data_IF_416969315432
#
_entry.id   IF_416969315432
#
_cell.length_a   1.000
_cell.length_b   1.000
_cell.length_c   1.000
_cell.angle_alpha   90.00
_cell.angle_beta   90.00
_cell.angle_gamma   90.00
#
_symmetry.space_group_name_H-M   'P 1'
#
loop_
_entity.id
_entity.type
_entity.pdbx_description
1 polymer ?
#
# COMPACT_ATOMS: atom_id res chain seq x y z
N UNK A 1 56.93 12.34 22.58
CA UNK A 1 57.22 11.70 23.03
C UNK A 1 56.75 10.35 23.29
N UNK A 2 56.47 9.30 22.41
CA UNK A 2 56.96 8.75 21.41
C UNK A 2 56.70 7.55 20.78
N UNK A 3 56.95 7.29 19.44
CA UNK A 3 56.30 6.65 18.37
C UNK A 3 56.88 4.98 18.36
N UNK A 4 55.78 4.01 18.19
CA UNK A 4 55.94 2.95 17.68
C UNK A 4 54.33 2.40 16.78
N UNK A 5 54.37 2.19 15.55
CA UNK A 5 55.48 1.51 14.18
C UNK A 5 55.78 -0.08 15.06
N UNK A 6 54.51 -1.07 14.01
CA UNK A 6 54.36 -2.18 13.39
C UNK A 6 53.15 -2.91 13.29
N UNK A 7 52.86 -2.91 11.34
CA UNK A 7 53.61 -3.56 10.51
C UNK A 7 53.56 -4.83 10.82
N UNK A 8 52.48 -5.83 10.71
CA UNK A 8 52.47 -6.69 10.12
C UNK A 8 51.79 -7.60 8.92
N UNK A 9 52.27 -7.16 7.70
CA UNK A 9 51.08 -7.53 6.69
C UNK A 9 51.16 -9.54 6.51
N UNK A 10 50.17 -10.12 6.21
CA UNK A 10 50.29 -11.06 5.04
C UNK A 10 50.57 -12.51 5.47
N UNK A 11 49.82 -13.12 5.38
CA UNK A 11 49.98 -14.62 5.07
C UNK A 11 48.67 -15.34 3.87
N UNK A 12 48.12 -15.28 3.45
CA UNK A 12 47.29 -16.07 2.14
C UNK A 12 47.67 -17.79 2.35
N UNK A 13 46.91 -18.22 3.10
CA UNK A 13 46.52 -19.46 2.90
C UNK A 13 45.19 -20.33 2.23
N UNK A 14 45.81 -20.43 1.01
CA UNK A 14 44.45 -20.89 0.00
C UNK A 14 44.10 -22.03 0.70
N UNK A 15 42.57 -22.12 0.78
CA UNK A 15 41.61 -23.31 1.34
C UNK A 15 41.48 -23.92 0.43
N UNK A 16 41.89 -25.22 -0.21
CA UNK A 16 40.73 -26.37 -1.26
C UNK A 16 39.56 -26.02 -0.61
N UNK A 17 39.12 -26.24 -1.95
CA UNK A 17 37.23 -26.58 -1.92
C UNK A 17 37.52 -28.00 -1.30
N UNK A 18 35.98 -28.16 -1.00
CA UNK A 18 36.03 -29.87 -0.66
C UNK A 18 35.46 -30.04 -1.90
N UNK A 19 35.25 -31.48 -2.25
CA UNK A 19 34.16 -32.21 -3.15
C UNK A 19 33.27 -32.43 -3.20
N UNK A 20 32.48 -32.06 -4.37
CA UNK A 20 30.92 -32.15 -5.15
C UNK A 20 30.22 -33.86 -4.10
N UNK A 21 30.02 -34.22 -3.03
CA UNK A 21 29.69 -35.34 -3.12
C UNK A 21 28.08 -35.27 -3.44
N UNK A 22 27.47 -35.82 -4.49
CA UNK A 22 26.22 -36.61 -5.47
C UNK A 22 25.90 -37.75 -4.44
N UNK A 23 25.27 -37.49 -3.56
CA UNK A 23 24.32 -39.06 -3.33
C UNK A 23 22.99 -38.78 -4.15
N UNK A 24 22.48 -39.50 -5.21
CA UNK A 24 21.74 -39.95 -5.77
C UNK A 24 20.45 -40.76 -4.39
N UNK A 25 20.08 -39.84 -4.02
CA UNK A 25 18.78 -41.30 -3.51
C UNK A 25 18.11 -41.33 -4.31
N UNK A 26 17.69 -42.65 -4.44
CA UNK A 26 16.54 -42.86 -5.86
C UNK A 26 15.60 -42.99 -5.15
N UNK A 27 14.83 -42.59 -5.36
CA UNK A 27 13.10 -42.00 -4.82
C UNK A 27 12.38 -43.11 -5.25
N UNK A 28 11.58 -43.92 -4.06
CA UNK A 28 10.58 -44.63 -4.18
C UNK A 28 9.17 -44.40 -5.76
N UNK A 29 9.44 -45.46 -5.95
CA UNK A 29 8.35 -45.30 -7.26
C UNK A 29 6.85 -45.46 -6.57
N UNK A 30 6.50 -44.47 -6.24
CA UNK A 30 5.21 -44.07 -6.09
C UNK A 30 4.25 -44.22 -7.10
N UNK A 31 3.00 -45.27 -7.10
CA UNK A 31 2.40 -46.19 -7.80
C UNK A 31 1.28 -44.17 -8.36
N UNK A 32 1.33 -44.69 -9.44
CA UNK A 32 0.48 -43.17 -10.19
C UNK A 32 -1.67 -43.63 -9.14
N UNK A 33 -1.77 -43.43 -8.23
CA UNK A 33 -2.80 -43.13 -7.82
C UNK A 33 -3.78 -42.40 -8.67
N UNK A 34 -5.46 -43.37 -8.58
CA UNK A 34 -5.90 -42.74 -10.10
C UNK A 34 -6.68 -40.95 -9.63
N UNK A 35 -6.47 -40.34 -10.83
CA UNK A 35 -6.39 -38.74 -10.41
C UNK A 35 -8.17 -38.46 -9.70
N UNK A 36 -7.54 -37.84 -8.77
CA UNK A 36 -8.63 -37.07 -7.90
C UNK A 36 -9.15 -35.67 -8.92
N UNK A 37 -10.02 -36.12 -8.78
CA UNK A 37 -10.65 -34.60 -9.63
C UNK A 37 -10.67 -33.38 -9.14
N UNK A 38 -9.28 -32.39 -9.75
CA UNK A 38 -9.42 -31.41 -8.75
C UNK A 38 -10.70 -30.52 -8.59
N UNK A 39 -10.78 -30.45 -6.94
CA UNK A 39 -11.98 -30.00 -6.44
C UNK A 39 -11.79 -28.55 -6.30
N UNK A 40 -11.11 -27.71 -7.08
CA UNK A 40 -10.63 -26.47 -7.17
C UNK A 40 -11.05 -25.96 -8.52
N UNK A 41 -12.54 -25.65 -8.59
CA UNK A 41 -13.03 -25.10 -9.70
C UNK A 41 -12.50 -23.90 -9.87
N UNK A 42 -11.74 -23.79 -11.29
CA UNK A 42 -10.83 -22.54 -11.51
C UNK A 42 -11.42 -21.31 -11.20
N UNK A 43 -10.94 -20.20 -10.00
CA UNK A 43 -11.61 -19.11 -9.82
C UNK A 43 -12.17 -18.70 -11.30
N UNK A 44 -13.15 -18.17 -11.34
CA UNK A 44 -13.36 -17.78 -12.82
C UNK A 44 -12.43 -16.52 -13.32
N UNK A 45 -11.27 -16.45 -13.87
CA UNK A 45 -10.63 -15.73 -14.36
C UNK A 45 -11.24 -14.48 -15.18
N UNK A 46 -12.08 -13.47 -14.46
CA UNK A 46 -12.21 -12.22 -15.35
C UNK A 46 -11.46 -11.64 -16.39
N UNK A 47 -11.52 -11.61 -17.31
CA UNK A 47 -10.28 -11.01 -18.33
C UNK A 47 -9.54 -9.64 -17.40
N UNK A 48 -8.27 -9.71 -17.49
CA UNK A 48 -7.93 -8.66 -16.51
C UNK A 48 -8.41 -7.14 -17.25
N UNK A 49 -8.96 -6.15 -16.53
CA UNK A 49 -9.50 -4.65 -16.71
C UNK A 49 -8.73 -4.14 -17.97
N UNK A 50 -9.10 -3.37 -19.04
CA UNK A 50 -8.30 -2.56 -19.83
C UNK A 50 -7.31 -1.55 -18.80
N UNK A 51 -6.30 -1.49 -19.35
CA UNK A 51 -5.41 -0.47 -18.47
C UNK A 51 -5.61 0.83 -18.51
N UNK A 52 -6.61 1.15 -19.55
CA UNK A 52 -6.95 2.54 -19.65
C UNK A 52 -8.31 2.57 -19.70
N UNK A 53 -9.51 2.90 -18.71
CA UNK A 53 -11.25 2.95 -18.42
C UNK A 53 -11.08 3.38 -19.18
N UNK A 54 -12.78 3.29 -20.01
CA UNK A 54 -13.48 4.34 -20.97
C UNK A 54 -14.14 5.31 -19.45
N UNK A 55 -13.94 6.68 -19.91
CA UNK A 55 -15.09 7.11 -18.71
C UNK A 55 -15.79 6.47 -18.60
N UNK A 56 -16.65 6.67 -17.98
CA UNK A 56 -17.97 6.11 -17.30
C UNK A 56 -18.38 6.82 -15.92
N UNK A 57 -19.64 6.85 -15.20
CA UNK A 57 -20.39 7.43 -14.14
C UNK A 57 -20.81 8.66 -14.37
N UNK A 58 -20.35 9.52 -15.60
CA UNK A 58 -20.34 10.63 -15.75
C UNK A 58 -19.29 11.76 -15.07
N UNK A 59 -18.35 10.60 -15.27
CA UNK A 59 -16.84 11.66 -14.87
C UNK A 59 -16.10 11.22 -16.04
N UNK A 60 -16.20 12.37 -16.87
CA UNK A 60 -15.14 12.21 -18.12
C UNK A 60 -13.52 12.67 -18.06
N UNK A 61 -13.79 13.89 -17.13
CA UNK A 61 -12.41 14.87 -16.67
C UNK A 61 -11.57 14.26 -15.53
N UNK A 62 -10.31 14.19 -15.66
CA UNK A 62 -9.85 13.93 -14.78
C UNK A 62 -9.41 14.91 -13.07
N UNK A 63 -9.93 15.90 -13.31
CA UNK A 63 -10.60 16.50 -12.53
C UNK A 63 -11.82 15.85 -11.91
N UNK A 64 -13.00 15.97 -12.65
CA UNK A 64 -14.16 15.47 -11.96
C UNK A 64 -13.61 13.69 -11.05
N UNK A 65 -12.64 13.35 -11.58
CA UNK A 65 -12.16 11.78 -11.22
C UNK A 65 -11.67 12.54 -9.66
N UNK A 66 -10.93 13.29 -9.64
CA UNK A 66 -10.13 13.08 -8.47
C UNK A 66 -10.98 14.13 -7.36
N UNK A 67 -11.69 15.06 -7.75
CA UNK A 67 -12.58 15.56 -6.79
C UNK A 67 -13.32 14.46 -5.99
N UNK A 68 -13.98 13.65 -6.95
CA UNK A 68 -14.80 12.39 -6.52
C UNK A 68 -14.46 12.00 -5.64
N UNK A 69 -13.21 11.54 -5.54
CA UNK A 69 -12.21 10.90 -4.06
C UNK A 69 -12.13 11.74 -2.73
N UNK A 70 -12.44 12.54 -2.68
CA UNK A 70 -12.70 13.48 -1.49
C UNK A 70 -11.25 13.58 -0.69
N UNK A 71 -10.30 13.93 -1.38
CA UNK A 71 -9.07 14.37 -1.11
C UNK A 71 -8.56 15.23 -1.34
N UNK A 72 -8.21 16.53 -0.56
CA UNK A 72 -7.56 17.66 -1.15
C UNK A 72 -6.39 17.66 -1.65
N UNK A 73 -5.17 16.53 -1.05
CA UNK A 73 -4.46 16.55 -1.56
C UNK A 73 -4.24 16.04 -3.04
N UNK A 74 -5.29 15.39 -3.62
CA UNK A 74 -4.80 14.75 -4.65
C UNK A 74 -5.54 15.73 -6.04
N UNK A 75 -6.24 16.60 -5.51
CA UNK A 75 -6.35 18.05 -6.34
C UNK A 75 -5.01 19.12 -7.35
N UNK A 76 -4.36 18.31 -6.60
CA UNK A 76 -2.95 19.44 -6.89
C UNK A 76 -2.25 18.44 -8.07
N UNK A 77 -3.14 17.23 -8.56
CA UNK A 77 -2.41 16.57 -10.07
C UNK A 77 -3.05 16.53 -10.98
N UNK A 78 -4.24 17.93 -10.69
CA UNK A 78 -5.68 18.42 -12.04
C UNK A 78 -4.64 18.76 -12.79
N UNK A 79 -3.26 20.00 -12.17
CA UNK A 79 -2.91 20.91 -12.93
C UNK A 79 -1.41 20.31 -13.56
N UNK A 80 -1.39 18.82 -13.23
CA UNK A 80 0.29 18.46 -14.06
C UNK A 80 -0.43 17.13 -15.08
N UNK A 81 -2.03 16.70 -14.95
CA UNK A 81 -3.05 15.43 -15.96
C UNK A 81 -3.93 16.23 -16.27
N UNK A 82 -3.55 17.03 -17.67
CA UNK A 82 -4.87 17.44 -18.22
C UNK A 82 -5.68 16.49 -19.01
N UNK A 83 -4.78 15.11 -19.62
CA UNK A 83 -5.16 13.77 -20.02
C UNK A 83 -5.81 12.85 -19.19
N UNK A 84 -7.02 12.25 -19.70
CA UNK A 84 -7.16 11.11 -19.23
C UNK A 84 -6.82 9.77 -19.57
N UNK A 85 -6.10 9.79 -20.34
CA UNK A 85 -5.02 8.59 -20.45
C UNK A 85 -3.46 8.26 -19.94
N UNK A 86 -2.87 10.14 -20.12
CA UNK A 86 -2.01 10.52 -19.20
C UNK A 86 -2.09 9.85 -17.67
N UNK A 87 -3.04 10.39 -16.83
CA UNK A 87 -3.50 9.21 -15.91
C UNK A 87 -3.45 8.27 -15.26
N UNK A 88 -3.63 7.15 -16.57
CA UNK A 88 -3.89 5.72 -16.49
C UNK A 88 -3.21 4.95 -16.94
N UNK A 89 -2.52 5.99 -18.05
CA UNK A 89 -0.98 5.43 -18.37
C UNK A 89 0.21 5.30 -17.69
N UNK A 90 0.42 6.11 -16.77
CA UNK A 90 1.68 6.09 -15.96
C UNK A 90 1.80 4.70 -14.99
N UNK A 91 3.22 4.32 -15.34
CA UNK A 91 3.16 3.56 -14.29
C UNK A 91 4.04 4.32 -12.71
N UNK A 92 2.30 3.98 -12.43
CA UNK A 92 2.32 5.07 -11.32
C UNK A 92 3.31 5.49 -9.54
N UNK A 93 3.82 4.14 -9.71
CA UNK A 93 4.57 4.18 -8.68
C UNK A 93 6.17 4.50 -8.76
N UNK A 94 6.75 5.07 -10.06
CA UNK A 94 8.13 5.38 -9.59
C UNK A 94 7.81 7.13 -10.19
N UNK A 95 7.02 7.59 -11.34
CA UNK A 95 6.72 8.89 -11.41
C UNK A 95 6.48 10.37 -10.37
N UNK A 96 5.02 9.47 -10.20
CA UNK A 96 4.65 10.34 -8.70
C UNK A 96 5.57 10.24 -7.70
N UNK A 97 6.69 9.66 -7.37
CA UNK A 97 7.66 9.73 -6.66
C UNK A 97 8.85 10.66 -6.95
N UNK A 98 9.16 10.53 -7.84
CA UNK A 98 10.22 11.22 -8.46
C UNK A 98 9.81 12.85 -8.65
N UNK A 99 8.56 13.04 -9.53
CA UNK A 99 8.09 14.01 -9.49
C UNK A 99 7.21 14.88 -8.00
N UNK A 100 7.52 14.49 -6.66
CA UNK A 100 7.91 14.77 -5.46
C UNK A 100 6.12 14.92 -5.07
N UNK A 101 5.25 14.55 -6.32
CA UNK A 101 3.37 15.39 -6.21
C UNK A 101 2.88 15.24 -5.29
N UNK A 102 3.35 13.42 -4.94
CA UNK A 102 2.67 12.82 -3.77
C UNK A 102 3.64 12.38 -2.58
N UNK A 103 4.32 12.93 -2.01
CA UNK A 103 5.06 12.78 -1.22
C UNK A 103 4.61 11.77 -0.18
N UNK A 104 3.83 11.91 0.51
CA UNK A 104 3.08 10.66 1.10
C UNK A 104 2.60 9.75 0.35
N UNK A 105 3.08 8.34 0.96
CA UNK A 105 3.73 7.13 0.73
C UNK A 105 1.37 6.82 0.75
N UNK A 106 0.85 7.31 1.29
CA UNK A 106 -0.22 7.02 1.85
C UNK A 106 -1.20 7.19 0.25
N UNK A 107 -1.34 7.93 0.50
CA UNK A 107 -1.88 9.10 -0.95
C UNK A 107 -1.55 8.21 -2.06
N UNK A 108 -0.31 8.53 -2.44
CA UNK A 108 -0.02 7.38 -3.89
C UNK A 108 -0.84 6.18 -3.43
N UNK A 109 -0.80 5.32 -2.59
CA UNK A 109 -0.98 3.89 -2.64
C UNK A 109 -2.79 4.11 -3.00
N UNK A 110 -3.25 5.14 -2.34
CA UNK A 110 -4.64 5.42 -2.52
C UNK A 110 -5.21 5.84 -3.73
N UNK A 111 -4.44 6.64 -4.45
CA UNK A 111 -4.62 7.09 -5.82
C UNK A 111 -4.45 5.73 -6.62
N UNK A 112 -3.66 4.93 -6.55
CA UNK A 112 -3.46 3.36 -7.47
C UNK A 112 -4.66 2.50 -7.17
N UNK A 113 -5.06 2.27 -5.86
CA UNK A 113 -6.42 1.81 -5.30
C UNK A 113 -7.39 2.20 -5.71
N UNK A 114 -7.82 3.50 -5.79
CA UNK A 114 -8.87 3.99 -7.02
C UNK A 114 -8.89 4.31 -8.19
N UNK A 115 -7.63 3.91 -9.10
CA UNK A 115 -7.71 4.07 -10.08
C UNK A 115 -8.15 2.41 -10.56
N UNK A 116 -7.40 1.37 -9.85
CA UNK A 116 -7.68 -0.55 -9.90
C UNK A 116 -9.13 -0.06 -9.79
N UNK A 117 -9.66 0.58 -8.88
CA UNK A 117 -11.48 0.20 -8.61
C UNK A 117 -12.08 0.84 -10.11
N UNK A 118 -11.66 1.93 -10.62
CA UNK A 118 -12.43 2.71 -11.40
C UNK A 118 -12.18 1.69 -12.75
N UNK A 119 -10.95 0.96 -12.70
CA UNK A 119 -10.56 0.04 -14.04
C UNK A 119 -11.85 -1.38 -13.59
N UNK A 120 -11.97 -1.19 -12.52
CA UNK A 120 -13.18 -2.63 -12.64
C UNK A 120 -14.90 -2.31 -12.88
N UNK A 121 -15.11 -0.75 -12.88
CA UNK A 121 -16.16 -0.58 -13.42
C UNK A 121 -17.37 0.10 -12.13
N UNK A 122 -16.15 0.13 -10.81
CA UNK A 122 -16.80 0.75 -9.55
C UNK A 122 -17.03 2.23 -9.73
N UNK A 123 -17.98 2.87 -9.18
CA UNK A 123 -18.56 4.17 -8.47
C UNK A 123 -17.56 4.90 -7.62
N UNK A 124 -16.54 6.20 -7.93
CA UNK A 124 -15.66 6.15 -7.24
C UNK A 124 -16.38 6.72 -5.83
N UNK A 125 -17.76 6.84 -6.36
CA UNK A 125 -18.90 7.75 -5.19
C UNK A 125 -18.68 6.79 -3.86
N UNK A 126 -17.96 5.11 -4.18
CA UNK A 126 -18.84 4.09 -3.36
C UNK A 126 -17.45 3.83 -2.38
N UNK A 127 -16.20 4.02 -3.36
CA UNK A 127 -14.90 3.38 -2.95
C UNK A 127 -14.12 4.89 -2.50
N UNK A 128 -14.66 5.84 -2.56
CA UNK A 128 -13.55 6.92 -2.14
C UNK A 128 -14.02 7.02 -0.51
N UNK A 129 -12.79 6.74 -0.35
CA UNK A 129 -12.66 7.21 1.83
C UNK A 129 -12.18 8.44 1.68
N UNK A 130 -12.80 9.91 2.03
CA UNK A 130 -12.16 10.66 2.64
C UNK A 130 -11.10 10.98 3.48
N UNK A 131 -10.95 12.62 4.08
CA UNK A 131 -9.88 12.23 5.06
C UNK A 131 -10.80 12.12 6.49
N UNK A 132 -10.35 11.40 7.33
CA UNK A 132 -11.00 11.05 8.37
C UNK A 132 -10.83 12.58 9.55
N UNK A 133 -11.64 13.00 9.87
CA UNK A 133 -11.60 14.28 11.08
C UNK A 133 -10.53 13.61 12.36
N UNK A 134 -10.05 14.40 12.27
CA UNK A 134 -9.01 14.18 13.77
C UNK A 134 -9.88 14.06 15.29
N UNK A 135 -9.34 13.50 15.88
CA UNK A 135 -10.32 12.85 17.17
C UNK A 135 -10.07 14.36 17.84
N UNK A 136 -11.28 14.71 18.31
CA UNK A 136 -11.43 15.57 19.48
C UNK A 136 -10.53 15.95 20.47
N UNK A 137 -10.54 14.58 21.09
CA UNK A 137 -9.92 14.47 22.35
C UNK A 137 -9.27 13.08 21.86
N UNK A 138 -7.97 13.06 22.52
CA UNK A 138 -6.98 11.83 22.26
C UNK A 138 -6.74 11.48 23.87
N UNK A 139 -7.24 9.90 24.45
CA UNK A 139 -7.02 9.56 25.82
C UNK A 139 -7.65 8.38 26.57
N UNK A 140 -7.51 8.21 27.59
CA UNK A 140 -8.07 7.05 28.48
C UNK A 140 -9.54 7.44 28.38
N UNK A 141 -10.21 8.11 28.23
CA UNK A 141 -11.85 8.00 28.59
C UNK A 141 -12.22 9.59 29.05
N UNK A 142 -13.49 9.45 29.24
CA UNK A 142 -13.95 11.15 29.77
C UNK A 142 -13.40 11.55 30.55
N UNK A 143 -12.86 10.98 31.83
CA UNK A 143 -12.16 11.32 32.87
C UNK A 143 -10.65 12.10 32.40
N UNK A 144 -10.62 11.66 31.35
CA UNK A 144 -9.01 12.28 31.06
C UNK A 144 -8.91 12.91 29.13
N UNK A 145 -9.41 14.35 29.64
CA UNK A 145 -9.23 15.32 28.10
C UNK A 145 -8.21 16.35 28.58
N UNK A 146 -7.11 16.67 27.53
CA UNK A 146 -6.35 17.58 26.68
C UNK A 146 -5.13 17.43 28.13
N UNK A 147 -4.73 16.02 28.30
CA UNK A 147 -3.80 16.20 29.66
C UNK A 147 -4.61 15.95 31.37
N UNK A 148 -5.91 16.38 31.00
CA UNK A 148 -6.42 17.57 32.69
C UNK A 148 -7.29 15.73 33.05
N UNK A 149 -7.44 15.55 34.46
CA UNK A 149 -8.49 14.92 34.63
C UNK A 149 -9.64 15.91 34.89
N UNK A 150 -10.62 15.24 34.41
CA UNK A 150 -11.85 15.85 34.66
C UNK A 150 -12.48 15.32 35.60
N UNK A 151 -12.45 15.97 36.86
CA UNK A 151 -13.46 15.37 38.09
C UNK A 151 -15.01 16.03 38.22
N UNK A 152 -16.08 14.90 37.78
CA UNK A 152 -17.36 14.92 37.80
C UNK A 152 -17.40 16.10 39.36
N UNK A 153 -18.47 17.59 39.18
CA UNK A 153 -19.09 17.73 40.15
C UNK A 153 -19.65 16.71 41.11
N UNK A 154 -19.76 16.69 42.59
CA UNK A 154 -20.68 15.92 42.48
C UNK A 154 -22.13 16.42 42.80
N UNK A 155 -23.21 15.67 42.16
CA UNK A 155 -24.26 16.29 41.85
C UNK A 155 -25.11 16.58 43.07
N UNK A 156 -24.94 18.04 43.41
CA UNK A 156 -25.58 18.91 44.26
C UNK A 156 -27.04 18.21 44.01
N UNK A 157 -27.26 17.68 45.92
CA UNK A 157 -28.73 17.23 45.70
C UNK A 157 -29.53 17.73 45.47
N UNK A 158 -30.42 17.37 44.31
CA UNK A 158 -32.09 17.96 43.74
C UNK A 158 -32.69 18.11 45.24
N UNK A 159 -33.16 18.89 45.63
CA UNK A 159 -33.56 19.03 46.78
C UNK A 159 -35.50 19.44 46.12
N UNK A 160 -36.14 18.66 45.85
CA UNK A 160 -37.55 18.69 45.27
C UNK A 160 -38.58 19.93 46.23
#
# INVERSE_FOLDING_TARGET
>A
MSLTRSLRQLLSLSRPAPPRQSHYSTAPTQTPSPAQPAKFARFIRKPPPPRIPKPHHGIETVEAFLESLRRPSLLALANKFTEWDQLFSLEPKTQLVKDGTLSVPKERRYLLRCMELFRHGLDPKEFAVGVRKPKKFRGWGPRVQHGKRLRGKPAGRVTI
#
